data_IF_861033995741
#
_entry.id   IF_861033995741
#
_cell.length_a   1.000
_cell.length_b   1.000
_cell.length_c   1.000
_cell.angle_alpha   90.00
_cell.angle_beta   90.00
_cell.angle_gamma   90.00
#
_symmetry.space_group_name_H-M   'P 1'
#
loop_
_entity.id
_entity.type
_entity.pdbx_description
1 polymer ?
#
# COMPACT_ATOMS: atom_id res chain seq x y z
N UNK A 1 12.98 -14.18 -2.90
CA UNK A 1 12.97 -15.68 -1.56
C UNK A 1 14.37 -14.82 -0.82
N UNK A 2 15.69 -14.51 -1.55
CA UNK A 2 16.40 -14.64 -1.06
C UNK A 2 16.85 -13.12 0.20
N UNK A 3 16.35 -12.27 -0.64
CA UNK A 3 16.39 -10.39 0.45
C UNK A 3 15.54 -11.18 1.67
N UNK A 4 14.31 -12.07 1.59
CA UNK A 4 13.63 -12.00 2.85
C UNK A 4 13.60 -12.98 3.87
N UNK A 5 14.36 -13.85 3.11
CA UNK A 5 15.53 -14.90 3.94
C UNK A 5 16.89 -14.34 4.84
N UNK A 6 17.20 -13.43 3.86
CA UNK A 6 18.22 -12.94 4.32
C UNK A 6 18.14 -11.97 5.72
N UNK A 7 16.94 -11.43 5.15
CA UNK A 7 16.72 -10.45 6.52
C UNK A 7 16.24 -11.31 7.59
N UNK A 8 16.24 -12.61 7.74
CA UNK A 8 15.73 -13.62 8.77
C UNK A 8 14.00 -14.08 8.85
N UNK A 9 13.30 -13.25 7.60
CA UNK A 9 12.00 -13.67 7.23
C UNK A 9 11.61 -15.08 7.47
N UNK A 10 11.11 -15.91 8.02
CA UNK A 10 9.77 -16.96 7.40
C UNK A 10 9.20 -16.88 6.64
N UNK A 11 9.10 -17.51 5.23
CA UNK A 11 8.01 -17.72 4.13
C UNK A 11 6.67 -18.17 4.60
N UNK A 12 6.19 -18.39 4.89
CA UNK A 12 4.68 -19.58 4.20
C UNK A 12 4.25 -18.91 2.78
N UNK A 13 4.23 -20.59 2.19
CA UNK A 13 4.03 -20.06 0.89
C UNK A 13 2.03 -20.49 0.54
N UNK A 14 1.80 -19.57 0.17
CA UNK A 14 0.47 -20.16 -0.57
C UNK A 14 0.56 -20.42 -1.68
N UNK A 15 -0.67 -21.17 -1.69
CA UNK A 15 -1.21 -21.65 -3.57
C UNK A 15 -1.35 -20.85 -4.67
N UNK A 16 -0.79 -21.00 -5.45
CA UNK A 16 -0.27 -19.94 -6.58
C UNK A 16 -1.98 -19.63 -7.41
N UNK A 17 -2.85 -20.47 -7.45
CA UNK A 17 -4.10 -20.12 -7.49
C UNK A 17 -4.74 -19.20 -6.69
N UNK A 18 -5.12 -17.77 -7.61
CA UNK A 18 -6.08 -16.85 -6.58
C UNK A 18 -4.78 -15.81 -6.20
N UNK A 19 -3.48 -16.17 -6.28
CA UNK A 19 -2.90 -14.84 -5.81
C UNK A 19 -2.69 -14.02 -4.61
N UNK A 20 -2.66 -12.88 -4.95
CA UNK A 20 -2.34 -12.15 -3.38
C UNK A 20 -3.91 -12.25 -2.64
N UNK A 21 -4.77 -12.78 -3.19
CA UNK A 21 -6.59 -12.95 -2.44
C UNK A 21 -6.11 -13.85 -1.72
N UNK A 22 -5.58 -15.18 -2.47
CA UNK A 22 -4.96 -16.54 -1.59
C UNK A 22 -4.08 -15.96 -0.59
N UNK A 23 -3.33 -15.63 -0.78
CA UNK A 23 -1.97 -15.03 0.33
C UNK A 23 -2.65 -14.30 1.63
N UNK A 24 -3.81 -13.08 1.52
CA UNK A 24 -4.74 -12.37 2.20
C UNK A 24 -5.04 -13.58 3.00
N UNK A 25 -5.84 -14.42 2.68
CA UNK A 25 -6.88 -15.38 3.36
C UNK A 25 -5.91 -16.56 4.58
N UNK A 26 -4.81 -16.82 3.53
CA UNK A 26 -3.87 -17.53 4.33
C UNK A 26 -3.03 -16.80 5.92
N UNK A 27 -2.93 -15.66 5.45
CA UNK A 27 -2.39 -14.64 6.38
C UNK A 27 -3.40 -14.57 7.58
N UNK A 28 -4.58 -14.30 7.18
CA UNK A 28 -5.45 -13.96 8.37
C UNK A 28 -5.91 -15.11 9.14
N UNK A 29 -6.12 -16.65 8.44
CA UNK A 29 -6.47 -17.66 8.85
C UNK A 29 -4.66 -18.23 10.08
N UNK A 30 -3.51 -17.80 9.22
CA UNK A 30 -3.01 -18.02 10.63
C UNK A 30 -2.74 -17.10 11.40
N UNK A 31 -2.93 -15.84 11.45
CA UNK A 31 -3.34 -14.80 12.64
C UNK A 31 -4.16 -15.14 13.81
N UNK A 32 -5.31 -15.71 12.97
CA UNK A 32 -5.96 -16.49 14.12
C UNK A 32 -5.89 -17.26 14.82
N UNK A 33 -5.46 -18.21 14.29
CA UNK A 33 -4.61 -19.44 15.09
C UNK A 33 -3.32 -18.66 16.03
N UNK A 34 -3.10 -17.86 15.23
CA UNK A 34 -1.54 -17.32 15.92
C UNK A 34 -1.89 -15.83 16.71
N UNK A 35 -2.68 -16.05 18.08
CA UNK A 35 -3.64 -14.45 18.66
C UNK A 35 -2.17 -13.38 18.88
N UNK A 36 -0.86 -14.28 19.59
CA UNK A 36 0.47 -13.16 19.54
C UNK A 36 0.95 -12.85 18.34
N UNK A 37 0.27 -12.75 17.59
CA UNK A 37 1.23 -12.46 16.03
C UNK A 37 0.38 -11.08 15.49
N UNK A 38 1.30 -10.03 14.85
CA UNK A 38 0.81 -8.98 14.72
C UNK A 38 0.21 -9.24 13.43
N UNK A 39 -0.82 -9.17 12.43
CA UNK A 39 -1.20 -8.86 11.10
C UNK A 39 -1.22 -7.43 11.08
N UNK A 40 -0.10 -6.53 9.80
CA UNK A 40 -0.04 -5.39 10.11
C UNK A 40 -1.75 -5.19 9.08
N UNK A 41 -2.00 -6.15 8.18
CA UNK A 41 -2.67 -5.85 7.16
C UNK A 41 -2.66 -4.59 6.46
N UNK A 42 -1.41 -4.49 5.43
CA UNK A 42 -1.55 -3.49 4.45
C UNK A 42 -2.65 -3.30 3.62
N UNK A 43 -3.65 -3.46 3.16
CA UNK A 43 -4.87 -3.49 2.71
C UNK A 43 -5.94 -3.19 3.45
N UNK A 44 -5.88 -2.71 3.93
CA UNK A 44 -7.06 -2.28 5.23
C UNK A 44 -6.29 -1.33 6.34
N UNK A 45 -5.06 -1.47 6.92
CA UNK A 45 -4.31 -0.38 7.90
C UNK A 45 -4.19 1.37 6.93
N UNK A 46 -5.14 1.86 8.11
CA UNK A 46 -5.24 3.11 7.03
C UNK A 46 -4.13 4.33 7.35
N UNK A 47 -3.06 3.33 8.02
CA UNK A 47 -1.24 3.86 8.10
C UNK A 47 -0.45 3.68 6.76
N UNK A 48 -1.09 2.79 6.12
CA UNK A 48 -0.82 2.84 4.58
C UNK A 48 -0.80 3.91 3.73
N UNK A 49 -1.84 4.28 3.80
CA UNK A 49 -2.77 5.58 2.85
C UNK A 49 -2.09 6.85 3.56
N UNK A 50 -1.72 6.73 4.96
CA UNK A 50 -1.86 7.73 6.01
C UNK A 50 -0.14 8.43 5.61
N UNK A 51 0.71 7.19 5.50
CA UNK A 51 2.04 7.03 4.90
C UNK A 51 2.40 8.11 4.01
N UNK A 52 1.53 8.21 2.93
CA UNK A 52 1.86 8.59 1.67
C UNK A 52 1.03 10.04 1.39
N UNK A 53 -0.21 9.99 1.99
CA UNK A 53 -0.40 11.47 2.60
C UNK A 53 0.57 12.15 2.82
N UNK A 54 1.16 12.24 3.93
CA UNK A 54 1.99 12.62 5.51
C UNK A 54 2.96 13.08 4.42
N UNK A 55 3.62 12.03 3.07
CA UNK A 55 5.07 12.37 2.92
C UNK A 55 5.07 12.44 1.62
N UNK A 56 4.65 10.97 0.74
CA UNK A 56 4.74 11.00 -1.06
C UNK A 56 4.11 12.52 -1.24
N UNK A 57 2.63 12.38 -1.14
CA UNK A 57 1.71 13.83 -1.33
C UNK A 57 2.75 14.87 -1.25
N UNK A 58 2.83 15.38 -0.30
CA UNK A 58 3.38 16.64 0.34
C UNK A 58 5.14 16.86 -0.39
N UNK A 59 5.88 15.85 -0.96
CA UNK A 59 6.97 16.03 -1.53
C UNK A 59 6.89 16.06 -2.83
N UNK A 60 5.70 15.15 -3.35
CA UNK A 60 5.38 15.57 -4.98
C UNK A 60 5.37 17.30 -5.53
N UNK A 61 4.23 17.66 -4.38
CA UNK A 61 3.98 19.02 -4.66
C UNK A 61 5.02 20.26 -4.18
N UNK A 62 5.76 19.91 -3.59
CA UNK A 62 6.99 20.93 -2.95
C UNK A 62 7.98 20.70 -4.12
N UNK A 63 8.28 19.65 -4.92
CA UNK A 63 9.05 19.11 -5.79
C UNK A 63 8.47 19.63 -7.33
N UNK A 64 7.02 19.53 -7.69
CA UNK A 64 6.59 19.68 -8.90
C UNK A 64 4.95 20.41 -8.47
N UNK A 65 5.69 21.44 -8.15
CA UNK A 65 4.10 22.79 -7.86
C UNK A 65 3.08 22.69 -8.83
N UNK A 66 3.42 22.40 -10.42
CA UNK A 66 3.12 22.36 -11.27
C UNK A 66 2.08 21.51 -11.71
N UNK A 67 1.66 20.37 -11.49
CA UNK A 67 1.66 19.15 -11.60
C UNK A 67 0.07 19.10 -11.77
N UNK A 68 -0.52 18.05 -12.94
CA UNK A 68 -1.83 18.17 -13.37
C UNK A 68 -2.36 16.83 -13.37
N UNK A 69 -1.32 15.84 -13.34
CA UNK A 69 -1.83 14.38 -12.97
C UNK A 69 -0.94 13.81 -12.12
N UNK A 70 -1.55 13.00 -11.44
CA UNK A 70 -0.52 11.72 -10.93
C UNK A 70 -1.19 10.40 -11.05
N UNK A 71 0.10 9.41 -11.60
CA UNK A 71 -0.40 8.05 -12.15
C UNK A 71 0.28 7.13 -11.14
N UNK A 72 -0.02 6.13 -10.72
CA UNK A 72 0.32 5.22 -10.11
C UNK A 72 -0.27 3.61 -10.14
N UNK A 73 0.43 2.62 -10.12
CA UNK A 73 0.14 1.70 -10.01
C UNK A 73 -1.13 1.21 -8.94
N UNK A 74 -2.22 0.04 -9.38
CA UNK A 74 -3.01 -0.35 -8.10
C UNK A 74 -2.71 -1.70 -7.72
N UNK A 75 -1.66 -1.30 -6.49
CA UNK A 75 -1.54 -2.55 -5.50
C UNK A 75 -2.84 -2.93 -3.76
N UNK A 76 -2.30 -2.19 -3.26
CA UNK A 76 -3.19 -1.98 -2.01
C UNK A 76 -4.21 -0.66 -2.06
N UNK A 77 -3.77 -0.36 -2.85
CA UNK A 77 -4.49 1.73 -3.05
C UNK A 77 -3.98 2.47 -2.24
N UNK A 78 -2.68 2.40 -1.22
CA UNK A 78 -2.45 2.98 -0.38
C UNK A 78 -1.91 3.99 -1.07
N UNK A 79 -1.30 4.29 -1.94
CA UNK A 79 -0.32 5.01 -2.89
C UNK A 79 -1.22 6.24 -3.38
N UNK A 80 -2.31 5.78 -3.99
CA UNK A 80 -3.31 6.30 -4.46
C UNK A 80 -4.43 7.18 -3.76
N UNK A 81 -4.35 6.66 -2.55
CA UNK A 81 -5.67 7.19 -1.93
C UNK A 81 -4.87 8.08 -0.94
N UNK A 82 -3.65 7.86 -0.35
CA UNK A 82 -2.98 8.65 0.21
C UNK A 82 -2.81 10.13 -0.38
N UNK A 83 -1.40 9.99 -1.50
CA UNK A 83 -0.84 10.98 -2.40
C UNK A 83 -2.88 11.92 -2.92
N UNK A 84 -3.40 11.06 -3.78
CA UNK A 84 -4.92 11.47 -4.35
C UNK A 84 -5.62 12.20 -3.25
N UNK A 85 -5.34 12.15 -2.20
CA UNK A 85 -6.23 12.74 -1.37
C UNK A 85 -5.88 13.90 -0.97
N UNK A 86 -4.47 14.01 -0.18
CA UNK A 86 -3.79 15.19 -0.54
C UNK A 86 -3.38 16.13 -1.62
N UNK A 87 -3.61 15.58 -2.66
CA UNK A 87 -3.19 16.64 -3.77
C UNK A 87 -4.81 17.26 -4.09
N UNK A 88 -5.24 16.96 -4.48
CA UNK A 88 -6.84 16.96 -4.23
C UNK A 88 -7.41 17.97 -3.33
N UNK A 89 -6.92 18.16 -2.15
CA UNK A 89 -7.25 18.95 -1.14
C UNK A 89 -5.95 20.46 -1.46
N UNK A 90 -5.37 20.30 -1.98
CA UNK A 90 -3.54 21.17 -2.64
C UNK A 90 -4.57 21.86 -3.70
N UNK A 91 -4.99 21.14 -5.17
CA UNK A 91 -5.40 21.17 -6.27
C UNK A 91 -6.42 20.73 -6.83
N UNK A 92 -7.85 21.29 -6.64
CA UNK A 92 -8.65 20.61 -7.21
C UNK A 92 -8.99 20.26 -8.20
N UNK A 93 -8.71 20.30 -9.08
CA UNK A 93 -8.16 19.95 -10.49
C UNK A 93 -7.67 19.14 -10.87
N UNK A 94 -6.73 18.48 -9.96
CA UNK A 94 -5.77 17.67 -10.36
C UNK A 94 -6.31 16.12 -10.69
N UNK A 95 -5.95 15.53 -11.52
CA UNK A 95 -6.20 13.64 -12.30
C UNK A 95 -5.57 13.27 -11.90
N UNK A 96 -6.15 11.50 -10.79
CA UNK A 96 -5.65 10.73 -10.21
C UNK A 96 -5.83 9.34 -11.11
N UNK A 97 -5.10 8.57 -11.42
CA UNK A 97 -5.43 8.01 -12.87
C UNK A 97 -4.37 6.73 -12.09
N UNK A 98 -4.97 5.58 -12.01
CA UNK A 98 -4.70 3.77 -11.66
C UNK A 98 -3.71 3.49 -12.97
N UNK A 99 -3.05 2.46 -12.83
CA UNK A 99 -2.87 1.82 -14.10
C UNK A 99 -2.44 0.37 -13.34
#
# INVERSE_FOLDING_TARGET
>A
RDLLTMWGAEIIPSPAAGGSNTAVRVAKELSAEHPDWVMLYQYGNPDNAGAHYATTGPEILTDLPSITHFVAGLGTTGTLMGVGRYLREMRPDIQIVAA
#
